data_IF_790123733651
#
_entry.id   IF_790123733651
#
_cell.length_a   1.000
_cell.length_b   1.000
_cell.length_c   1.000
_cell.angle_alpha   90.00
_cell.angle_beta   90.00
_cell.angle_gamma   90.00
#
_symmetry.space_group_name_H-M   'P 1'
#
loop_
_entity.id
_entity.type
_entity.pdbx_description
1 polymer ?
#
# COMPACT_ATOMS: atom_id res chain seq x y z
N UNK A 1 11.90 -27.83 -1.32
CA UNK A 1 10.46 -27.92 -2.29
C UNK A 1 9.31 -28.57 -1.19
N UNK A 2 8.71 -27.60 -1.57
CA UNK A 2 7.20 -27.21 -0.37
C UNK A 2 6.46 -28.38 -1.18
N UNK A 3 6.01 -29.26 -0.26
CA UNK A 3 5.11 -30.75 -0.40
C UNK A 3 3.67 -29.66 -0.55
N UNK A 4 2.96 -30.19 -1.28
CA UNK A 4 2.02 -29.15 -2.08
C UNK A 4 0.40 -30.01 -1.10
N UNK A 5 0.94 -31.25 -0.84
CA UNK A 5 -0.08 -32.02 0.62
C UNK A 5 0.33 -31.80 1.66
N UNK A 6 1.00 -31.12 2.43
CA UNK A 6 1.05 -31.13 3.55
C UNK A 6 -0.44 -30.31 3.99
N UNK A 7 -0.88 -31.45 5.23
CA UNK A 7 -2.02 -30.72 5.62
C UNK A 7 -2.30 -29.51 6.13
N UNK A 8 -1.00 -28.94 6.39
CA UNK A 8 -0.93 -27.71 7.63
C UNK A 8 -0.79 -26.69 6.82
N UNK A 9 -0.77 -26.44 5.36
CA UNK A 9 -0.03 -25.70 4.45
C UNK A 9 -1.67 -25.35 4.71
N UNK A 10 -1.87 -24.49 4.65
CA UNK A 10 -3.42 -23.38 4.59
C UNK A 10 -3.12 -23.47 2.90
N UNK A 11 -4.43 -23.84 2.31
CA UNK A 11 -4.79 -24.15 0.77
C UNK A 11 -5.19 -22.26 0.48
N UNK A 12 -4.67 -22.49 -0.90
CA UNK A 12 -4.60 -20.58 -1.43
C UNK A 12 -6.45 -20.27 -1.50
N UNK A 13 -6.79 -21.31 -1.71
CA UNK A 13 -8.54 -20.64 -1.74
C UNK A 13 -9.33 -20.49 -0.28
N UNK A 14 -8.40 -21.29 0.94
CA UNK A 14 -8.96 -21.12 1.83
C UNK A 14 -8.52 -19.62 2.31
N UNK A 15 -7.03 -19.29 2.10
CA UNK A 15 -6.78 -17.65 2.89
C UNK A 15 -7.43 -16.80 1.99
N UNK A 16 -7.87 -17.01 0.57
CA UNK A 16 -8.30 -15.87 -0.30
C UNK A 16 -9.76 -15.74 0.70
N UNK A 17 -10.25 -16.58 0.82
CA UNK A 17 -11.37 -16.59 1.91
C UNK A 17 -11.45 -15.71 2.94
N UNK A 18 -10.30 -15.70 4.01
CA UNK A 18 -10.46 -15.07 5.15
C UNK A 18 -10.25 -13.48 5.09
N UNK A 19 -9.83 -12.82 3.56
CA UNK A 19 -9.30 -11.46 3.30
C UNK A 19 -10.28 -10.73 2.85
N UNK A 20 -9.98 -9.45 2.75
CA UNK A 20 -10.71 -8.62 2.25
C UNK A 20 -10.07 -8.38 0.70
N UNK A 21 -11.04 -8.00 -0.37
CA UNK A 21 -10.92 -8.70 -1.75
C UNK A 21 -11.36 -7.18 -2.30
N UNK A 22 -9.91 -6.46 -3.31
CA UNK A 22 -9.85 -5.65 -4.40
C UNK A 22 -9.46 -5.92 -5.73
N UNK A 23 -11.00 -5.60 -6.44
CA UNK A 23 -11.08 -5.90 -8.03
C UNK A 23 -10.71 -4.92 -8.69
N UNK A 24 -9.34 -5.52 -9.47
CA UNK A 24 -8.26 -4.16 -10.16
C UNK A 24 -8.87 -3.71 -11.30
N UNK A 25 -10.31 -4.35 -11.40
CA UNK A 25 -10.95 -3.49 -12.89
C UNK A 25 -11.42 -2.85 -12.33
N UNK A 26 -12.48 -2.64 -11.83
CA UNK A 26 -13.73 -2.28 -11.02
C UNK A 26 -13.00 -0.91 -9.73
N UNK A 27 -11.95 -1.27 -9.12
CA UNK A 27 -11.07 -0.58 -8.29
C UNK A 27 -12.48 -1.10 -6.86
N UNK A 28 -12.90 -1.71 -6.63
CA UNK A 28 -13.68 -1.96 -5.57
C UNK A 28 -13.59 -2.72 -4.51
N UNK A 29 -14.07 -2.59 -2.78
CA UNK A 29 -13.29 -3.73 -2.58
C UNK A 29 -14.73 -4.62 -1.84
N UNK A 30 -14.58 -5.74 -1.64
CA UNK A 30 -15.46 -6.64 -1.23
C UNK A 30 -14.95 -8.00 -0.18
N UNK A 31 -15.87 -8.87 0.56
CA UNK A 31 -15.27 -9.41 1.45
C UNK A 31 -15.19 -9.04 2.79
N UNK A 32 -14.32 -9.87 3.80
CA UNK A 32 -14.16 -9.10 5.28
C UNK A 32 -13.51 -7.69 5.05
N UNK A 33 -14.21 -7.33 6.09
CA UNK A 33 -13.26 -6.21 6.44
C UNK A 33 -12.76 -6.07 7.69
N UNK A 34 -11.64 -4.87 8.10
CA UNK A 34 -11.16 -5.09 8.98
C UNK A 34 -11.82 -4.80 10.32
N UNK A 35 -11.77 -5.03 11.94
CA UNK A 35 -12.47 -4.62 12.85
C UNK A 35 -13.25 -2.80 12.71
N UNK A 36 -12.69 -2.14 12.34
CA UNK A 36 -13.06 -0.69 12.49
C UNK A 36 -13.64 0.01 10.93
N UNK A 37 -13.43 -1.39 10.03
CA UNK A 37 -14.47 -0.66 8.87
C UNK A 37 -13.44 -0.99 7.55
N UNK A 38 -11.98 -0.61 7.92
CA UNK A 38 -10.90 -0.21 6.80
C UNK A 38 -11.05 -1.24 5.72
N UNK A 39 -10.91 -1.51 4.70
CA UNK A 39 -10.42 -2.18 3.59
C UNK A 39 -9.33 -2.14 2.99
N UNK A 40 -7.97 -1.00 3.16
CA UNK A 40 -7.29 -0.40 2.74
C UNK A 40 -6.21 -1.85 3.39
N UNK A 41 -4.79 -2.39 2.63
CA UNK A 41 -3.83 -2.51 3.58
C UNK A 41 -3.33 -3.26 2.51
N UNK A 42 -2.47 -4.37 2.81
CA UNK A 42 -1.31 -5.02 1.81
C UNK A 42 -2.01 -6.00 0.94
N UNK A 43 -1.21 -5.82 0.16
CA UNK A 43 -1.46 -7.31 -1.07
C UNK A 43 -0.89 -8.34 -0.57
N UNK A 44 -1.68 -9.53 -0.49
CA UNK A 44 -1.19 -10.53 -0.07
C UNK A 44 -1.05 -12.01 -1.27
N UNK A 45 -2.70 -12.09 -2.02
CA UNK A 45 -2.56 -13.48 -3.21
C UNK A 45 -3.12 -12.42 -4.63
N UNK A 46 -2.40 -12.99 -5.03
CA UNK A 46 -3.55 -12.51 -6.65
C UNK A 46 -4.30 -13.64 -7.35
N UNK A 47 -5.35 -13.63 -7.24
CA UNK A 47 -6.59 -14.43 -8.00
C UNK A 47 -6.65 -14.25 -9.66
N UNK A 48 -5.94 -14.73 -10.58
CA UNK A 48 -5.94 -14.07 -12.05
C UNK A 48 -7.40 -14.60 -12.67
N UNK A 49 -7.91 -15.45 -12.01
CA UNK A 49 -9.20 -15.69 -13.07
C UNK A 49 -10.29 -14.33 -12.30
N UNK A 50 -10.42 -14.24 -11.04
CA UNK A 50 -11.15 -13.27 -10.64
C UNK A 50 -10.71 -11.86 -10.98
N UNK A 51 -9.75 -11.54 -10.96
CA UNK A 51 -8.53 -10.23 -11.14
C UNK A 51 -8.73 -9.67 -9.99
N UNK A 52 -9.19 -10.58 -9.00
CA UNK A 52 -9.13 -9.74 -7.21
C UNK A 52 -7.28 -9.94 -6.55
N UNK A 53 -7.17 -9.19 -5.88
CA UNK A 53 -5.98 -8.94 -5.03
C UNK A 53 -6.65 -9.52 -3.26
N UNK A 54 -6.38 -10.57 -2.63
CA UNK A 54 -6.71 -10.53 -1.25
C UNK A 54 -5.88 -9.59 -0.59
N UNK A 55 -6.55 -9.14 0.35
CA UNK A 55 -5.61 -7.73 0.62
C UNK A 55 -6.00 -7.87 2.72
N UNK A 56 -4.65 -7.99 3.15
CA UNK A 56 -4.72 -7.45 4.56
C UNK A 56 -5.25 -6.67 4.99
N UNK A 57 -5.97 -6.05 5.43
CA UNK A 57 -6.83 -5.06 5.79
C UNK A 57 -6.86 -4.74 7.87
N UNK A 58 -6.04 -6.18 8.17
CA UNK A 58 -5.42 -5.84 9.41
C UNK A 58 -4.36 -4.45 10.04
N UNK A 59 -4.18 -4.43 11.52
CA UNK A 59 -3.49 -4.10 12.29
C UNK A 59 -2.29 -4.14 12.06
N UNK A 60 -1.07 -4.75 11.35
CA UNK A 60 -0.50 -5.49 10.91
C UNK A 60 1.16 -4.79 10.19
N UNK A 61 2.44 -4.93 10.67
CA UNK A 61 3.20 -5.09 9.92
C UNK A 61 4.05 -5.71 8.76
N UNK A 62 4.22 -5.18 7.99
CA UNK A 62 4.45 -6.24 7.29
C UNK A 62 6.25 -6.21 6.57
N UNK A 63 6.78 -6.87 6.86
CA UNK A 63 8.06 -7.03 6.20
C UNK A 63 8.92 -7.93 5.13
N UNK A 64 8.77 -6.80 3.81
CA UNK A 64 9.59 -7.53 2.29
C UNK A 64 10.53 -7.74 2.40
N UNK A 65 11.24 -9.14 2.46
CA UNK A 65 12.72 -9.05 1.86
C UNK A 65 13.12 -9.30 0.47
N UNK A 66 14.24 -9.08 -0.22
CA UNK A 66 14.27 -9.30 -1.49
C UNK A 66 15.61 -8.84 -2.24
N UNK A 67 16.01 -9.72 -2.92
CA UNK A 67 17.38 -9.21 -3.79
C UNK A 67 16.83 -7.70 -4.31
N UNK A 68 18.10 -6.89 -4.91
CA UNK A 68 18.06 -5.75 -5.98
C UNK A 68 17.31 -6.67 -6.95
N UNK A 69 16.58 -5.59 -7.80
CA UNK A 69 16.05 -6.32 -8.99
C UNK A 69 14.80 -7.20 -8.70
N UNK A 70 14.48 -8.02 -7.90
CA UNK A 70 13.83 -8.80 -7.23
C UNK A 70 12.15 -8.10 -7.50
N UNK A 71 11.96 -6.85 -8.32
CA UNK A 71 10.68 -6.04 -8.97
C UNK A 71 9.78 -6.01 -7.52
N UNK A 72 10.28 -5.87 -6.24
CA UNK A 72 9.76 -5.67 -4.66
C UNK A 72 8.71 -4.11 -5.00
N UNK A 73 9.10 -3.40 -5.90
CA UNK A 73 8.86 -1.79 -5.16
C UNK A 73 7.57 -1.98 -6.41
N UNK A 74 7.87 -2.64 -7.78
CA UNK A 74 7.03 -3.32 -8.95
C UNK A 74 5.45 -3.78 -8.69
N UNK A 75 5.74 -4.92 -7.79
CA UNK A 75 5.23 -6.04 -7.61
C UNK A 75 4.23 -6.18 -6.09
N UNK A 76 4.56 -4.92 -5.22
CA UNK A 76 4.29 -5.14 -3.87
C UNK A 76 3.86 -3.66 -3.50
N UNK A 77 5.11 -3.14 -3.57
CA UNK A 77 4.75 -1.65 -2.70
C UNK A 77 4.14 -0.48 -3.95
N UNK A 78 3.67 -0.49 -5.43
CA UNK A 78 2.97 0.18 -6.42
C UNK A 78 1.57 -0.57 -5.90
N UNK A 79 1.19 -1.76 -5.97
CA UNK A 79 0.10 -2.70 -5.70
C UNK A 79 -0.34 -1.75 -3.85
N UNK A 80 0.27 -1.66 -3.53
CA UNK A 80 -0.08 -1.02 -2.05
C UNK A 80 -1.05 0.30 -1.90
N UNK A 81 0.02 1.03 -2.18
CA UNK A 81 -0.14 2.08 -2.61
C UNK A 81 -1.41 2.37 -3.18
N UNK A 82 -1.60 1.71 -4.47
CA UNK A 82 -3.06 2.06 -4.82
C UNK A 82 -4.35 1.51 -4.63
N UNK A 83 -3.77 0.39 -3.65
CA UNK A 83 -5.13 0.00 -2.88
C UNK A 83 -5.19 0.99 -1.63
N UNK A 84 -4.28 1.15 -0.96
CA UNK A 84 -4.55 2.24 0.06
C UNK A 84 -4.96 3.38 -0.34
N UNK A 85 -4.78 4.00 -1.39
CA UNK A 85 -5.30 5.38 -2.83
C UNK A 85 -7.22 5.10 -2.92
N UNK A 86 -7.39 3.63 -3.39
CA UNK A 86 -8.60 4.06 -3.41
C UNK A 86 -9.36 3.09 -2.30
N UNK A 87 -8.86 3.08 -1.48
CA UNK A 87 -9.32 3.09 0.26
C UNK A 87 -9.43 4.03 1.17
N UNK A 88 -9.17 5.34 0.25
CA UNK A 88 -9.61 6.60 0.83
C UNK A 88 -8.35 7.05 1.92
N UNK A 89 -6.98 6.06 2.26
CA UNK A 89 -6.04 6.16 3.71
C UNK A 89 -4.99 7.28 3.64
N UNK A 90 -5.00 7.54 4.03
CA UNK A 90 -3.61 8.70 4.02
C UNK A 90 -2.00 7.60 4.01
N UNK A 91 -0.95 8.14 3.18
CA UNK A 91 0.00 7.32 3.39
C UNK A 91 1.35 8.27 3.58
N UNK A 92 2.36 7.64 4.51
CA UNK A 92 3.34 7.89 4.47
C UNK A 92 4.85 7.22 3.77
N UNK A 93 5.28 7.84 2.90
CA UNK A 93 5.98 7.06 1.63
C UNK A 93 7.62 7.45 1.77
N UNK A 94 8.57 6.36 1.92
CA UNK A 94 9.83 7.05 2.08
C UNK A 94 10.01 6.79 0.15
N UNK A 95 10.68 7.45 -0.38
CA UNK A 95 10.72 7.25 -1.97
C UNK A 95 12.36 7.75 -1.90
N UNK A 96 13.17 7.08 -1.54
CA UNK A 96 14.39 7.99 -2.01
C UNK A 96 15.22 7.84 -3.40
N UNK A 97 14.58 7.40 -4.09
CA UNK A 97 14.51 7.52 -6.04
C UNK A 97 13.52 8.32 -6.35
N UNK A 98 12.44 8.72 -5.87
CA UNK A 98 11.70 8.91 -6.72
C UNK A 98 10.61 8.47 -7.62
N UNK A 99 10.61 7.17 -7.65
CA UNK A 99 9.66 6.20 -8.76
C UNK A 99 8.47 6.02 -8.10
N UNK A 100 8.41 6.26 -7.22
CA UNK A 100 6.86 5.66 -6.44
C UNK A 100 6.42 7.27 -6.62
N UNK A 101 6.60 8.33 -6.52
CA UNK A 101 6.06 9.84 -6.65
C UNK A 101 5.55 9.62 -8.54
N UNK A 102 6.92 9.60 -9.24
CA UNK A 102 6.67 9.79 -10.61
C UNK A 102 5.49 8.73 -11.08
N UNK A 103 5.07 7.99 -10.74
CA UNK A 103 4.58 6.87 -11.10
C UNK A 103 2.53 7.00 -10.66
N UNK A 104 2.90 7.49 -9.43
CA UNK A 104 1.67 7.45 -8.74
C UNK A 104 0.95 8.83 -8.61
N UNK A 105 1.70 9.54 -8.48
CA UNK A 105 1.45 10.98 -8.05
C UNK A 105 0.05 11.49 -9.03
N UNK A 106 -0.07 11.40 -10.42
CA UNK A 106 -0.59 11.53 -11.01
C UNK A 106 -2.20 11.05 -11.22
N UNK A 107 -2.45 9.25 -10.61
CA UNK A 107 -3.22 8.86 -10.06
C UNK A 107 -3.77 9.62 -8.81
N UNK A 108 -3.38 9.69 -7.85
CA UNK A 108 -3.40 10.34 -6.16
C UNK A 108 -4.15 11.60 -6.20
N UNK A 109 -3.51 12.51 -7.63
CA UNK A 109 -4.20 13.77 -7.84
C UNK A 109 -5.71 13.71 -7.90
N UNK A 110 -5.85 12.76 -8.84
CA UNK A 110 -7.15 12.52 -9.63
C UNK A 110 -8.22 11.95 -8.59
N UNK A 111 -7.79 11.31 -7.65
CA UNK A 111 -8.41 10.97 -6.14
C UNK A 111 -8.40 11.80 -5.31
N UNK A 112 -8.36 13.16 -5.61
CA UNK A 112 -8.36 13.93 -4.64
C UNK A 112 -7.40 14.04 -3.26
N UNK A 113 -6.05 13.41 -3.85
CA UNK A 113 -5.32 13.32 -2.60
C UNK A 113 -4.33 14.53 -2.16
N UNK A 114 -4.32 15.08 -1.72
CA UNK A 114 -3.17 16.17 -0.89
C UNK A 114 -1.94 15.45 -0.88
N UNK A 115 -0.71 15.74 -1.92
CA UNK A 115 0.51 15.44 -1.95
C UNK A 115 1.66 16.48 -1.24
N UNK A 116 2.05 15.76 -0.17
CA UNK A 116 3.51 16.39 0.44
C UNK A 116 4.49 15.75 -0.11
N UNK A 117 5.68 16.86 -0.29
CA UNK A 117 6.84 16.42 -1.05
C UNK A 117 8.17 17.07 -0.43
N UNK A 118 8.58 15.93 0.73
CA UNK A 118 9.80 16.72 1.36
C UNK A 118 11.10 16.25 0.53
N UNK A 119 11.66 16.89 0.15
CA UNK A 119 13.32 16.59 -0.69
C UNK A 119 14.06 16.74 -0.36
N UNK A 120 14.81 15.92 0.45
CA UNK A 120 16.11 15.80 1.29
C UNK A 120 17.29 16.15 0.24
N UNK A 121 16.96 15.63 -0.71
CA UNK A 121 18.11 15.75 -1.98
C UNK A 121 18.62 17.35 -2.11
N UNK A 122 17.40 17.32 -2.99
CA UNK A 122 17.25 19.34 -3.46
C UNK A 122 16.06 19.47 -2.47
N UNK A 123 16.32 20.95 -1.72
CA UNK A 123 15.34 21.03 -0.90
C UNK A 123 14.37 22.22 -1.45
N UNK A 124 15.23 22.77 -2.99
CA UNK A 124 14.36 23.58 -3.88
C UNK A 124 13.46 22.99 -4.72
N UNK A 125 13.11 22.25 -4.45
CA UNK A 125 12.46 20.97 -5.33
C UNK A 125 11.37 20.51 -3.96
N UNK A 126 9.84 20.78 -4.30
CA UNK A 126 9.27 20.39 -3.12
C UNK A 126 8.36 21.26 -1.85
N UNK A 127 8.09 20.69 -1.26
CA UNK A 127 7.41 21.44 -0.62
C UNK A 127 8.09 21.60 1.05
N UNK A 128 8.77 23.10 1.43
CA UNK A 128 9.00 23.12 2.50
C UNK A 128 8.34 22.93 3.85
N UNK A 129 9.23 22.01 5.25
CA UNK A 129 9.12 21.32 6.18
C UNK A 129 9.65 22.29 7.46
N UNK A 130 9.09 22.64 8.10
CA UNK A 130 9.70 22.75 9.52
C UNK A 130 9.36 21.81 10.84
N UNK A 131 10.01 20.79 11.50
CA UNK A 131 9.63 19.94 12.65
C UNK A 131 9.45 20.93 13.58
N UNK A 132 9.94 21.74 13.66
CA UNK A 132 9.64 22.49 15.09
C UNK A 132 8.55 23.72 15.01
N UNK A 133 7.91 23.47 13.78
CA UNK A 133 6.81 25.20 13.60
C UNK A 133 5.55 24.21 14.44
N UNK A 134 5.05 23.44 14.58
CA UNK A 134 3.84 22.88 15.68
C UNK A 134 4.64 22.94 17.37
N UNK A 135 5.54 22.52 17.67
CA UNK A 135 6.31 22.79 18.96
C UNK A 135 6.37 23.85 19.33
N UNK A 136 7.40 25.06 18.50
CA UNK A 136 7.25 26.79 18.90
C UNK A 136 6.17 27.11 18.87
N UNK A 137 5.03 27.05 18.28
CA UNK A 137 3.73 27.91 18.39
C UNK A 137 3.10 27.70 19.73
N UNK A 138 3.22 26.84 20.39
CA UNK A 138 2.96 26.15 21.41
C UNK A 138 3.49 26.82 23.00
N UNK A 139 4.76 27.63 22.57
CA UNK A 139 5.52 28.27 23.40
C UNK A 139 5.95 29.72 22.98
N UNK A 140 4.48 30.15 22.49
CA UNK A 140 4.43 32.03 22.49
C UNK A 140 2.86 31.70 22.93
#
# INVERSE_FOLDING_TARGET
MINPNNPNLARPETLFQGFAHFDIATHRFSGKKSFDGQVGGFPLLYDKEKRQLAVDAGDSHTLVIGASGSKKTRSLVMPAVNILAYAGESMIINDPKGELYNRTAGELRNLDYHIITVNLRDPSVGHAWNPLQIPYSYYK
#
